data_IF_130275832920
#
_entry.id   IF_130275832920
#
_cell.length_a   1.000
_cell.length_b   1.000
_cell.length_c   1.000
_cell.angle_alpha   90.00
_cell.angle_beta   90.00
_cell.angle_gamma   90.00
#
_symmetry.space_group_name_H-M   'P 1'
#
loop_
_entity.id
_entity.type
_entity.pdbx_description
1 polymer ?
#
# COMPACT_ATOMS: atom_id res chain seq x y z
N UNK A 1 -4.34 8.92 12.87
CA UNK A 1 -4.29 8.52 11.61
C UNK A 1 -4.86 9.59 10.29
N UNK A 2 -5.21 10.89 10.73
CA UNK A 2 -5.72 12.18 10.04
C UNK A 2 -4.86 12.78 9.54
N UNK A 3 -3.49 12.94 9.44
CA UNK A 3 -2.29 13.63 8.38
C UNK A 3 -1.83 12.46 7.06
N UNK A 4 -2.18 11.48 7.54
CA UNK A 4 -1.95 10.35 6.68
C UNK A 4 -3.38 10.20 5.66
N UNK A 5 -4.65 9.93 6.27
CA UNK A 5 -5.28 10.19 5.28
C UNK A 5 -5.87 11.10 4.69
N UNK A 6 -5.28 12.13 4.74
CA UNK A 6 -5.52 13.50 4.16
C UNK A 6 -4.35 13.89 3.29
N UNK A 7 -3.03 13.08 3.24
CA UNK A 7 -2.28 13.41 2.53
C UNK A 7 -2.44 12.18 1.05
N UNK A 8 -2.94 13.11 -0.23
CA UNK A 8 -3.11 12.58 -1.28
C UNK A 8 -1.53 11.78 -2.18
N UNK A 9 -1.86 10.32 -2.15
CA UNK A 9 -1.13 9.43 -2.47
C UNK A 9 -1.95 8.84 -4.11
N UNK A 10 -1.03 9.04 -5.21
CA UNK A 10 -1.15 8.18 -6.37
C UNK A 10 -0.99 6.92 -6.49
N UNK A 11 -1.80 6.02 -6.71
CA UNK A 11 -2.12 4.35 -7.18
C UNK A 11 -0.66 4.64 -7.78
N UNK A 12 -0.42 4.61 -8.68
CA UNK A 12 1.57 4.48 -9.21
C UNK A 12 2.24 5.04 -8.55
N UNK A 13 2.18 5.46 -7.10
CA UNK A 13 3.31 6.07 -6.18
C UNK A 13 3.36 4.77 -5.08
N UNK A 14 1.99 3.90 -5.16
CA UNK A 14 2.13 3.14 -4.12
C UNK A 14 2.75 1.86 -4.75
N UNK A 15 2.82 1.83 -6.26
CA UNK A 15 3.07 0.62 -7.42
C UNK A 15 4.21 0.67 -7.42
N UNK A 16 5.29 2.01 -7.39
CA UNK A 16 6.48 2.15 -7.63
C UNK A 16 7.13 1.73 -5.90
N UNK A 17 6.34 2.27 -5.15
CA UNK A 17 6.97 2.28 -3.33
C UNK A 17 7.03 0.44 -3.03
N UNK A 18 5.97 -0.72 -3.78
CA UNK A 18 5.93 -1.68 -3.57
C UNK A 18 6.68 -2.59 -4.51
N UNK A 19 7.00 -2.27 -5.65
CA UNK A 19 8.34 -2.75 -6.07
C UNK A 19 9.48 -2.26 -5.33
N UNK A 20 9.54 -1.32 -5.34
CA UNK A 20 11.09 -1.23 -4.41
C UNK A 20 11.27 -1.67 -3.19
N UNK A 21 10.02 -1.90 -2.27
CA UNK A 21 9.86 -3.11 -1.33
C UNK A 21 10.29 -4.36 -2.01
N UNK A 22 9.53 -4.53 -2.69
CA UNK A 22 10.12 -6.02 -3.09
C UNK A 22 11.93 -6.24 -3.72
N UNK A 23 12.33 -5.18 -3.99
CA UNK A 23 13.54 -5.12 -4.68
C UNK A 23 14.42 -5.25 -3.55
N UNK A 24 14.17 -4.55 -2.21
CA UNK A 24 15.14 -4.88 -1.34
C UNK A 24 15.73 -6.72 -0.82
N UNK A 25 16.57 -6.96 -0.36
CA UNK A 25 17.57 -8.13 0.54
C UNK A 25 16.13 -9.00 1.06
N UNK A 26 16.17 -10.08 1.10
CA UNK A 26 14.71 -10.81 2.15
C UNK A 26 14.89 -10.25 3.36
N UNK A 27 16.02 -10.47 3.50
CA UNK A 27 16.58 -10.18 5.27
C UNK A 27 16.22 -8.35 6.05
N UNK A 28 16.27 -7.55 4.55
CA UNK A 28 15.90 -6.21 4.72
C UNK A 28 14.47 -5.72 4.66
N UNK A 29 13.85 -6.85 4.16
CA UNK A 29 12.14 -6.11 4.16
C UNK A 29 12.19 -6.43 5.46
N UNK A 30 11.76 -6.61 6.11
CA UNK A 30 11.43 -6.64 7.38
C UNK A 30 11.63 -5.22 8.26
N UNK A 31 12.99 -5.07 8.08
CA UNK A 31 13.88 -3.85 8.47
C UNK A 31 13.00 -2.72 8.30
N UNK A 32 12.27 -2.07 9.29
CA UNK A 32 11.33 -0.85 9.02
C UNK A 32 12.18 0.67 8.49
N UNK A 33 13.75 0.48 9.14
CA UNK A 33 14.52 1.36 8.48
C UNK A 33 14.88 1.06 7.02
N UNK A 34 15.29 -0.12 6.44
CA UNK A 34 15.82 -0.13 5.37
C UNK A 34 14.24 -0.01 4.33
N UNK A 35 13.45 -0.41 4.93
CA UNK A 35 11.94 0.18 3.90
C UNK A 35 11.98 1.73 3.55
N UNK A 36 12.04 2.08 4.82
CA UNK A 36 11.64 3.76 4.65
C UNK A 36 12.94 4.42 3.77
N UNK A 37 14.23 3.67 4.03
CA UNK A 37 15.04 4.37 3.19
C UNK A 37 14.65 4.30 1.67
N UNK A 38 14.09 2.96 1.15
CA UNK A 38 13.90 2.74 0.02
C UNK A 38 12.69 3.02 -0.76
N UNK A 39 11.91 3.82 0.50
CA UNK A 39 11.03 4.74 -0.20
C UNK A 39 11.36 6.21 -0.42
N UNK A 40 12.17 6.67 0.79
CA UNK A 40 12.90 7.81 0.75
C UNK A 40 13.77 8.26 -0.41
N UNK A 41 14.58 7.09 -0.99
CA UNK A 41 14.83 7.05 -2.20
C UNK A 41 13.84 7.32 -3.53
N UNK A 42 13.08 6.69 -3.44
CA UNK A 42 11.87 6.87 -4.19
C UNK A 42 11.22 8.09 -4.71
N UNK A 43 11.28 8.85 -3.43
CA UNK A 43 11.14 10.18 -3.27
C UNK A 43 12.13 10.96 -3.85
N UNK A 44 13.54 10.91 -3.97
CA UNK A 44 14.09 11.38 -3.96
C UNK A 44 14.35 12.59 -5.94
N UNK A 45 13.36 11.65 -6.62
CA UNK A 45 13.42 12.33 -8.11
C UNK A 45 12.15 12.89 -8.23
N UNK A 46 11.59 12.96 -6.80
CA UNK A 46 9.67 14.19 -7.62
C UNK A 46 9.93 15.44 -6.79
N UNK A 47 9.05 15.97 -7.20
CA UNK A 47 9.43 17.72 -6.91
C UNK A 47 8.26 17.49 -5.20
N UNK A 48 9.22 17.44 -4.27
CA UNK A 48 8.56 17.26 -2.82
C UNK A 48 9.17 17.59 -2.19
N UNK A 49 8.57 18.91 -1.08
CA UNK A 49 9.85 19.03 -0.32
C UNK A 49 9.40 18.67 1.23
N UNK A 50 10.80 18.82 2.01
CA UNK A 50 10.57 18.78 3.43
C UNK A 50 9.46 18.15 4.08
N UNK A 51 7.90 18.50 4.89
CA UNK A 51 6.93 18.53 5.30
C UNK A 51 6.04 17.45 4.44
N UNK A 52 5.82 17.63 3.17
CA UNK A 52 5.57 16.97 2.36
C UNK A 52 5.92 15.61 2.38
N UNK A 53 7.05 15.63 2.08
CA UNK A 53 8.14 14.38 1.72
C UNK A 53 7.78 13.31 3.27
N UNK A 54 8.31 13.72 4.11
CA UNK A 54 7.37 13.26 5.30
C UNK A 54 5.87 12.48 5.27
N UNK A 55 5.41 13.52 5.21
CA UNK A 55 3.75 12.87 5.16
C UNK A 55 3.61 11.63 4.07
N UNK A 56 4.14 12.00 2.74
CA UNK A 56 3.69 10.79 1.67
C UNK A 56 4.70 9.37 2.17
N UNK A 57 5.68 9.59 3.12
CA UNK A 57 6.56 8.36 3.46
C UNK A 57 5.90 7.67 4.18
N UNK A 58 4.96 8.34 5.34
CA UNK A 58 4.54 7.79 6.38
C UNK A 58 2.84 7.43 5.62
N UNK A 59 2.52 8.07 4.94
CA UNK A 59 1.58 7.64 4.09
C UNK A 59 1.81 6.63 3.01
N UNK A 60 2.51 6.64 2.34
CA UNK A 60 2.91 5.00 1.81
C UNK A 60 3.26 3.95 2.73
N UNK A 61 4.16 4.13 3.85
CA UNK A 61 4.23 2.96 4.70
C UNK A 61 3.30 2.35 4.77
N UNK A 62 2.31 3.34 5.71
CA UNK A 62 0.90 2.87 6.51
C UNK A 62 -0.17 2.12 5.54
N UNK A 63 -0.23 2.68 4.14
CA UNK A 63 -1.09 2.07 3.24
C UNK A 63 -0.61 0.76 2.59
N UNK A 64 0.92 -0.02 2.74
CA UNK A 64 1.81 -1.06 2.59
C UNK A 64 1.23 -1.77 4.09
N UNK A 65 1.78 -1.57 4.55
CA UNK A 65 1.57 -2.06 5.96
C UNK A 65 0.41 -2.27 6.31
N UNK A 66 -0.76 -1.90 5.91
CA UNK A 66 -2.14 -2.07 6.40
C UNK A 66 -2.65 -3.07 4.82
N UNK A 67 -2.14 -2.80 3.98
CA UNK A 67 -2.39 -3.97 2.56
C UNK A 67 -2.19 -5.34 3.01
N UNK A 68 -0.38 -5.28 3.53
CA UNK A 68 -0.08 -6.40 4.29
C UNK A 68 -0.63 -7.04 5.42
N UNK A 69 -1.35 -6.45 6.06
CA UNK A 69 -2.23 -6.99 7.15
C UNK A 69 -3.62 -7.34 6.99
N UNK A 70 -4.22 -6.59 5.72
CA UNK A 70 -5.74 -7.40 5.30
C UNK A 70 -5.29 -8.53 4.38
N UNK A 71 -4.26 -8.51 4.24
CA UNK A 71 -3.89 -10.02 3.49
C UNK A 71 -3.39 -11.31 4.24
N UNK A 72 -2.69 -11.00 5.42
CA UNK A 72 -2.47 -12.10 6.98
C UNK A 72 -3.82 -12.12 7.49
N UNK A 73 -4.77 -11.08 7.76
CA UNK A 73 -6.05 -11.19 8.44
C UNK A 73 -7.42 -11.77 7.50
N UNK A 74 -7.66 -11.30 5.81
CA UNK A 74 -8.56 -11.31 5.31
C UNK A 74 -8.46 -12.69 4.19
N UNK A 75 -8.20 -13.55 5.18
CA UNK A 75 -7.83 -15.00 4.16
C UNK A 75 -8.42 -15.88 3.19
N UNK A 76 -9.40 -14.90 2.44
CA UNK A 76 -9.44 -15.39 1.22
C UNK A 76 -9.72 -14.44 0.10
N UNK A 77 -10.50 -13.19 0.01
CA UNK A 77 -10.75 -12.61 -0.56
C UNK A 77 -9.75 -11.65 -1.77
N UNK A 78 -8.46 -11.60 -0.64
CA UNK A 78 -8.05 -10.99 -1.62
C UNK A 78 -6.77 -11.76 -2.82
N UNK A 79 -7.01 -13.38 -2.37
CA UNK A 79 -5.98 -14.01 -3.37
C UNK A 79 -6.73 -13.92 -5.22
N UNK A 80 -7.61 -13.39 -5.14
CA UNK A 80 -8.15 -13.30 -6.36
C UNK A 80 -7.94 -11.83 -7.08
N UNK A 81 -6.90 -10.89 -6.51
CA UNK A 81 -6.14 -9.59 -6.41
C UNK A 81 -4.89 -9.73 -6.05
N UNK A 82 -4.17 -10.59 -5.38
CA UNK A 82 -2.28 -10.79 -5.66
C UNK A 82 -2.24 -12.54 -6.24
N UNK A 83 -1.11 -12.21 -6.96
CA UNK A 83 -0.34 -13.31 -7.82
C UNK A 83 0.18 -14.73 -6.12
N UNK A 84 -0.16 -15.59 -6.84
CA UNK A 84 0.13 -16.90 -5.85
C UNK A 84 1.60 -16.93 -5.88
N UNK A 85 2.78 -16.26 -4.75
CA UNK A 85 4.03 -16.36 -5.22
C UNK A 85 4.34 -17.59 -4.36
N UNK A 86 6.01 -18.26 -4.73
CA UNK A 86 5.71 -19.59 -3.74
C UNK A 86 6.83 -19.00 -2.58
N UNK A 87 6.84 -17.60 -2.41
CA UNK A 87 7.51 -17.09 -1.44
C UNK A 87 6.87 -16.43 -0.50
N UNK A 88 6.78 -16.27 1.00
CA UNK A 88 5.83 -15.25 2.01
C UNK A 88 5.56 -14.44 1.68
N UNK A 89 5.53 -13.65 0.75
CA UNK A 89 5.61 -12.79 0.28
C UNK A 89 5.03 -12.54 -0.94
N UNK A 90 3.27 -12.05 -0.72
CA UNK A 90 2.47 -11.88 -1.95
C UNK A 90 2.80 -10.95 -2.50
N UNK A 91 2.95 -11.18 -4.14
CA UNK A 91 3.28 -10.17 -5.36
C UNK A 91 1.58 -9.22 -5.47
N UNK A 92 0.99 -8.50 -4.94
CA UNK A 92 0.23 -7.72 -5.47
C UNK A 92 0.32 -7.18 -7.00
N UNK A 93 -0.65 -7.87 -7.82
CA UNK A 93 -0.85 -7.99 -9.53
C UNK A 93 -1.46 -7.01 -9.68
N UNK A 94 -2.73 -6.39 -8.94
CA UNK A 94 -3.82 -5.72 -9.78
C UNK A 94 -3.45 -3.94 -9.44
N UNK A 95 -3.07 -3.46 -10.87
CA UNK A 95 -3.23 -1.99 -10.24
C UNK A 95 -4.75 -1.45 -9.58
N UNK A 96 -5.77 -2.12 -9.72
CA UNK A 96 -6.91 -1.91 -9.22
C UNK A 96 -6.73 -1.46 -7.48
N UNK A 97 -5.99 -2.85 -6.78
CA UNK A 97 -5.45 -2.88 -5.29
C UNK A 97 -5.42 -1.68 -5.30
N UNK A 98 -3.97 -0.84 -5.35
CA UNK A 98 -3.23 0.11 -5.52
C UNK A 98 -4.33 1.36 -5.46
N UNK A 99 -5.05 1.38 -6.35
CA UNK A 99 -5.83 2.53 -6.51
C UNK A 99 -6.77 2.32 -5.34
N UNK A 100 -7.43 1.09 -5.02
CA UNK A 100 -8.36 1.22 -3.59
C UNK A 100 -7.71 1.77 -2.33
N UNK A 101 -6.17 1.18 -2.09
CA UNK A 101 -5.28 1.77 -1.50
C UNK A 101 -5.29 2.93 -1.30
N UNK A 102 -5.04 3.48 -2.73
CA UNK A 102 -4.45 5.48 -2.21
C UNK A 102 -5.85 5.78 -1.84
N UNK A 103 -7.13 5.47 -2.20
CA UNK A 103 -8.19 6.06 -1.97
C UNK A 103 -9.19 5.58 -0.63
N UNK A 104 -8.74 4.62 -0.09
CA UNK A 104 -9.65 4.24 1.37
C UNK A 104 -8.68 4.55 2.53
N UNK A 105 -9.74 5.53 3.22
CA UNK A 105 -9.04 5.97 4.54
C UNK A 105 -8.50 4.59 5.29
N UNK A 106 -7.20 4.64 6.43
CA UNK A 106 -6.74 4.25 7.08
C UNK A 106 -7.39 4.31 8.67
N UNK A 107 -7.80 2.81 8.93
CA UNK A 107 -7.85 3.17 10.84
C UNK A 107 -7.16 2.52 11.52
N UNK A 108 -7.50 3.34 12.85
CA UNK A 108 -6.56 2.95 13.70
C UNK A 108 -6.53 1.51 14.30
N UNK A 109 -5.95 0.41 14.58
CA UNK A 109 -6.28 -0.46 15.85
C UNK A 109 -5.07 -0.79 16.48
N UNK A 110 -5.02 -1.08 17.95
CA UNK A 110 -4.17 -1.23 18.26
C UNK A 110 -2.75 -0.12 18.42
N UNK A 111 -2.45 1.01 17.73
CA UNK A 111 -1.60 1.51 17.33
C UNK A 111 -1.13 1.21 15.67
N UNK A 112 -1.73 0.67 15.51
CA UNK A 112 -1.39 -0.51 14.02
C UNK A 112 -2.06 0.66 13.23
N UNK A 113 -1.96 0.81 11.73
CA UNK A 113 -2.37 1.08 10.40
C UNK A 113 -3.07 0.15 9.85
N UNK A 114 -4.43 -0.11 9.83
CA UNK A 114 -5.33 -1.04 8.78
C UNK A 114 -6.49 -0.26 8.25
N UNK A 115 -6.58 -1.16 6.85
CA UNK A 115 -8.02 -0.83 6.10
C UNK A 115 -9.19 -1.80 6.78
N UNK A 116 -10.32 -0.89 6.78
CA UNK A 116 -11.78 -1.43 6.90
C UNK A 116 -12.06 -3.03 6.13
N UNK A 117 -12.25 -3.65 6.36
CA UNK A 117 -12.06 -5.11 5.11
C UNK A 117 -12.87 -4.82 4.57
N UNK A 118 -14.09 -4.75 4.84
CA UNK A 118 -15.38 -4.38 3.97
C UNK A 118 -15.68 -3.01 3.00
N UNK A 119 -15.10 -1.76 3.83
CA UNK A 119 -14.97 -0.90 3.16
C UNK A 119 -14.34 -0.93 1.98
N UNK A 120 -12.81 -1.43 2.15
CA UNK A 120 -11.74 -1.42 1.33
C UNK A 120 -12.58 -2.58 -0.17
N UNK A 121 -12.97 -3.54 0.45
CA UNK A 121 -12.90 -4.47 -0.72
C UNK A 121 -14.53 -4.12 -1.62
N UNK A 122 -15.64 -3.37 -0.80
CA UNK A 122 -16.99 -2.95 -1.68
C UNK A 122 -15.93 -1.45 -2.28
N UNK A 123 -14.96 -0.78 -2.38
CA UNK A 123 -14.40 -0.26 -3.10
C UNK A 123 -13.45 -0.63 -4.47
N UNK A 124 -13.04 -1.76 -4.10
CA UNK A 124 -12.16 -2.61 -4.83
C UNK A 124 -12.95 -3.32 -6.00
N UNK A 125 -14.04 -3.68 -5.36
CA UNK A 125 -15.05 -3.85 -6.57
C UNK A 125 -15.92 -2.80 -7.32
N UNK A 126 -16.02 -1.62 -6.58
CA UNK A 126 -16.63 -0.66 -7.44
C UNK A 126 -15.43 0.22 -8.75
N UNK A 127 -14.00 -0.15 -8.33
CA UNK A 127 -13.17 0.34 -9.18
C UNK A 127 -13.12 -0.49 -10.47
N UNK A 128 -13.65 -2.00 -9.89
CA UNK A 128 -13.16 -3.08 -10.85
C UNK A 128 -14.35 -2.93 -11.76
N UNK A 129 -15.77 -2.64 -11.84
CA UNK A 129 -17.02 -2.78 -12.39
C UNK A 129 -16.71 -1.58 -13.07
N UNK A 130 -16.29 -0.29 -12.89
CA UNK A 130 -15.81 0.68 -13.45
C UNK A 130 -15.24 0.15 -14.77
N UNK A 131 -13.82 0.08 -14.66
CA UNK A 131 -13.29 -0.73 -15.53
C UNK A 131 -13.33 -1.66 -16.03
N UNK A 132 -14.13 -2.64 -15.82
CA UNK A 132 -14.37 -3.86 -16.55
C UNK A 132 -15.99 -3.26 -18.08
N UNK A 133 -16.23 -2.43 -17.56
CA UNK A 133 -17.59 -1.70 -18.18
C UNK A 133 -17.23 -0.74 -19.60
N UNK A 134 -15.52 -0.58 -19.65
CA UNK A 134 -15.09 -0.19 -20.41
C UNK A 134 -14.70 -0.86 -22.17
#
# INVERSE_FOLDING_TARGET
MDEVNETRIDASLLVEANAAHAALPEKDRQDGTATALAFSRLLDNKPVSGKERRALLRAIQFRLEALARLEMHGHSQLGAWTLPSTDKDAIYGSELLFEAAAQEPLVEINDEAHFNSESFFSRLLALSEAKGSA
#
